data_IF_367419081349
#
_entry.id   IF_367419081349
#
_cell.length_a   1.000
_cell.length_b   1.000
_cell.length_c   1.000
_cell.angle_alpha   90.00
_cell.angle_beta   90.00
_cell.angle_gamma   90.00
#
_symmetry.space_group_name_H-M   'P 1'
#
loop_
_entity.id
_entity.type
_entity.pdbx_description
1 polymer ?
#
# COMPACT_ATOMS: atom_id res chain seq x y z
N UNK A 1 0.27 -2.07 4.34
CA UNK A 1 1.71 -2.21 3.29
C UNK A 1 2.19 -1.22 2.58
N UNK A 2 1.25 -0.25 2.19
CA UNK A 2 2.07 0.85 1.36
C UNK A 2 2.04 2.00 1.65
N UNK A 3 2.55 1.71 3.36
CA UNK A 3 3.65 3.04 3.86
C UNK A 3 5.00 3.03 3.53
N UNK A 4 5.37 3.98 3.56
CA UNK A 4 6.81 4.57 3.58
C UNK A 4 7.84 3.65 4.29
N UNK A 5 7.21 3.48 5.41
CA UNK A 5 8.00 1.78 6.39
C UNK A 5 8.31 0.65 5.72
N UNK A 6 6.73 0.07 5.07
CA UNK A 6 6.95 -1.52 4.75
C UNK A 6 7.64 -1.29 3.26
N UNK A 7 7.67 -0.02 3.09
CA UNK A 7 8.25 -0.23 1.23
C UNK A 7 9.81 -0.21 1.56
N UNK A 8 10.66 1.01 2.42
CA UNK A 8 11.72 0.81 2.85
C UNK A 8 12.35 -0.56 3.59
N UNK A 9 11.35 -1.51 4.43
CA UNK A 9 11.89 -2.36 4.95
C UNK A 9 12.00 -3.41 3.93
N UNK A 10 11.20 -3.55 2.67
CA UNK A 10 11.14 -4.66 1.71
C UNK A 10 12.06 -4.00 0.45
N UNK A 11 12.66 -3.48 0.83
CA UNK A 11 13.61 -2.89 -0.13
C UNK A 11 14.62 -3.08 0.13
N UNK A 12 14.85 -2.84 1.12
CA UNK A 12 16.15 -3.22 2.34
C UNK A 12 16.37 -4.66 2.52
N UNK A 13 15.26 -5.72 2.40
CA UNK A 13 15.44 -6.40 2.39
C UNK A 13 15.55 -8.11 1.51
N UNK A 14 14.51 -7.35 0.18
CA UNK A 14 14.51 -7.55 -0.72
C UNK A 14 15.35 -8.36 -1.28
N UNK A 15 15.90 -9.79 -2.69
CA UNK A 15 16.39 -10.34 -3.53
C UNK A 15 16.11 -9.40 -4.84
N UNK A 16 17.21 -8.82 -5.28
CA UNK A 16 17.46 -8.90 -6.79
C UNK A 16 17.59 -9.53 -7.94
N UNK A 17 16.25 -9.22 -8.86
CA UNK A 17 16.67 -10.04 -9.96
C UNK A 17 16.79 -9.24 -11.03
N UNK A 18 17.29 -10.31 -12.21
CA UNK A 18 17.87 -9.51 -13.35
C UNK A 18 19.24 -9.29 -13.18
N UNK A 19 19.86 -8.03 -13.87
CA UNK A 19 20.84 -7.15 -13.65
C UNK A 19 21.18 -6.10 -12.46
N UNK A 20 20.12 -6.69 -11.09
CA UNK A 20 20.25 -6.04 -10.20
C UNK A 20 19.34 -4.91 -9.80
N UNK A 21 18.51 -4.63 -11.10
CA UNK A 21 17.49 -4.07 -10.58
C UNK A 21 15.61 -4.06 -10.66
N UNK A 22 15.78 -5.33 -10.85
CA UNK A 22 14.73 -5.57 -10.34
C UNK A 22 14.15 -6.27 -8.99
N UNK A 23 13.37 -5.51 -7.65
CA UNK A 23 13.36 -5.86 -5.89
C UNK A 23 12.47 -7.32 -6.38
N UNK A 24 12.41 -8.17 -5.84
CA UNK A 24 11.91 -9.50 -5.05
C UNK A 24 10.77 -9.35 -4.23
N UNK A 25 10.00 -8.89 -4.07
CA UNK A 25 9.04 -9.59 -2.83
C UNK A 25 9.50 -10.71 -2.23
N UNK A 26 9.74 -10.74 -1.00
CA UNK A 26 9.98 -12.57 -0.55
C UNK A 26 8.97 -12.62 0.71
N UNK A 27 7.34 -12.95 0.79
CA UNK A 27 7.53 -12.41 1.74
C UNK A 27 7.68 -13.14 3.67
N UNK A 28 8.81 -14.47 3.64
CA UNK A 28 9.30 -14.64 4.30
C UNK A 28 10.55 -13.96 5.10
N UNK A 29 10.98 -13.34 4.26
CA UNK A 29 12.47 -11.69 4.38
C UNK A 29 11.40 -10.16 4.67
N UNK A 30 10.58 -10.01 3.97
CA UNK A 30 9.80 -8.73 3.74
C UNK A 30 8.50 -8.35 4.87
N UNK A 31 7.81 -9.73 4.84
CA UNK A 31 6.46 -9.43 5.26
C UNK A 31 6.14 -10.29 6.68
N UNK A 32 7.02 -11.23 6.87
CA UNK A 32 7.10 -12.20 8.00
C UNK A 32 7.90 -11.67 9.01
N UNK A 33 8.68 -10.68 8.82
CA UNK A 33 9.93 -10.33 9.53
C UNK A 33 9.81 -8.62 9.63
N UNK A 34 8.32 -7.85 9.59
CA UNK A 34 8.13 -6.42 9.05
C UNK A 34 7.67 -6.88 10.64
N UNK A 35 8.23 -6.06 11.30
CA UNK A 35 7.96 -5.27 12.67
C UNK A 35 6.55 -4.62 13.10
N UNK A 36 5.44 -4.89 12.75
CA UNK A 36 4.31 -4.58 12.82
C UNK A 36 3.78 -3.43 13.90
N UNK A 37 3.58 -2.55 14.01
CA UNK A 37 2.81 -1.34 15.14
C UNK A 37 2.53 -2.80 15.92
N UNK A 38 2.29 -2.31 17.49
CA UNK A 38 1.93 -3.50 18.41
C UNK A 38 0.57 -3.48 18.29
N UNK A 39 -0.12 -4.62 18.42
CA UNK A 39 -1.43 -5.32 18.71
C UNK A 39 -2.16 -5.63 17.11
N UNK A 40 -1.01 -5.25 16.01
CA UNK A 40 -1.43 -5.23 14.57
C UNK A 40 -0.90 -6.26 13.83
N UNK A 41 -0.07 -7.15 14.53
CA UNK A 41 0.60 -8.33 14.00
C UNK A 41 -0.17 -9.29 13.02
N UNK A 42 -0.05 -9.95 11.83
CA UNK A 42 -1.03 -11.30 11.57
C UNK A 42 -1.81 -12.37 12.01
N UNK A 43 -0.65 -12.68 13.20
CA UNK A 43 -1.31 -13.22 14.43
C UNK A 43 -2.69 -12.86 15.47
N UNK A 44 -2.30 -11.10 16.04
CA UNK A 44 -2.83 -10.34 16.46
C UNK A 44 -4.60 -10.13 15.44
N UNK A 45 -4.35 -9.90 14.42
CA UNK A 45 -5.41 -10.02 13.77
C UNK A 45 -6.26 -11.32 13.22
N UNK A 46 -5.91 -12.09 13.08
CA UNK A 46 -6.48 -13.72 13.50
C UNK A 46 -7.96 -14.18 13.88
N UNK A 47 -8.09 -13.23 14.61
CA UNK A 47 -9.87 -13.02 14.78
C UNK A 47 -9.98 -12.29 14.57
N UNK A 48 -9.76 -10.83 13.52
CA UNK A 48 -10.73 -9.92 12.89
C UNK A 48 -9.55 -8.70 12.80
N UNK A 49 -10.53 -7.83 11.85
CA UNK A 49 -9.30 -6.54 11.93
C UNK A 49 -9.04 -6.05 13.43
N UNK A 50 -8.12 -5.28 13.40
CA UNK A 50 -7.93 -4.53 14.93
C UNK A 50 -8.59 -3.44 14.95
N UNK A 51 -8.42 -3.85 16.42
CA UNK A 51 -9.25 -2.51 16.79
C UNK A 51 -9.24 -1.22 17.24
N UNK A 52 -9.17 -0.13 17.74
CA UNK A 52 -8.72 1.30 18.02
C UNK A 52 -8.38 2.52 17.14
N UNK A 53 -7.79 3.41 17.79
CA UNK A 53 -8.52 4.95 16.61
C UNK A 53 -6.97 4.46 16.11
N UNK A 54 -5.66 4.06 16.33
CA UNK A 54 -4.35 3.45 15.30
C UNK A 54 -4.83 2.72 14.26
N UNK A 55 -5.64 1.77 14.64
CA UNK A 55 -5.93 1.17 13.20
C UNK A 55 -7.18 1.30 12.65
N UNK A 56 -8.12 2.57 13.06
CA UNK A 56 -9.04 2.70 12.23
C UNK A 56 -8.39 4.20 11.61
N UNK A 57 -7.54 4.65 11.79
CA UNK A 57 -6.98 6.10 11.09
C UNK A 57 -5.78 5.30 10.37
N UNK A 58 -4.97 4.30 10.04
CA UNK A 58 -4.52 3.38 9.07
C UNK A 58 -5.29 3.01 7.82
N UNK A 59 -6.88 2.70 8.70
CA UNK A 59 -7.49 1.91 7.81
C UNK A 59 -8.40 2.70 6.80
N UNK A 60 -8.39 3.98 7.32
CA UNK A 60 -9.20 5.31 6.89
C UNK A 60 -7.96 5.66 5.44
N UNK A 61 -6.81 5.88 5.72
CA UNK A 61 -5.76 6.48 5.22
C UNK A 61 -5.59 5.29 4.00
N UNK A 62 -5.89 4.33 4.40
CA UNK A 62 -5.48 3.04 3.14
C UNK A 62 -6.38 3.08 2.42
N UNK A 63 -8.06 3.30 3.28
CA UNK A 63 -9.11 3.06 2.08
C UNK A 63 -8.89 4.48 1.41
N UNK A 64 -8.88 5.49 1.60
CA UNK A 64 -8.80 6.45 1.38
C UNK A 64 -7.57 6.72 -0.27
N UNK A 65 -6.40 6.35 0.03
CA UNK A 65 -5.79 6.00 -1.07
C UNK A 65 -5.52 5.48 -1.89
N UNK A 66 -6.37 4.09 -1.77
CA UNK A 66 -7.46 2.72 -2.84
C UNK A 66 -8.34 3.38 -3.43
N UNK A 67 -9.36 4.21 -3.42
CA UNK A 67 -10.38 5.16 -3.83
C UNK A 67 -9.57 5.75 -4.92
N UNK A 68 -8.43 6.79 -4.07
CA UNK A 68 -7.82 7.47 -5.34
C UNK A 68 -7.39 7.08 -6.26
N UNK A 69 -6.84 6.37 -5.65
CA UNK A 69 -5.91 5.03 -7.03
C UNK A 69 -7.05 4.84 -8.25
N UNK A 70 -8.03 4.24 -7.81
CA UNK A 70 -8.97 3.14 -8.27
C UNK A 70 -10.00 4.26 -9.12
N UNK A 71 -10.00 5.48 -8.77
CA UNK A 71 -10.59 6.49 -9.40
C UNK A 71 -9.73 7.26 -10.76
N UNK A 72 -8.74 7.08 -10.23
CA UNK A 72 -7.64 7.60 -11.49
C UNK A 72 -7.45 6.83 -12.19
N UNK A 73 -7.47 5.33 -12.06
CA UNK A 73 -7.05 4.37 -12.80
C UNK A 73 -8.59 3.74 -13.56
N UNK A 74 -9.35 3.84 -12.93
CA UNK A 74 -11.07 3.78 -13.93
C UNK A 74 -11.84 5.06 -13.82
N UNK A 75 -12.18 5.81 -14.34
CA UNK A 75 -12.55 7.17 -14.15
C UNK A 75 -14.29 6.83 -14.24
N UNK A 76 -14.99 6.76 -13.57
CA UNK A 76 -16.57 6.57 -13.92
C UNK A 76 -17.40 7.03 -15.02
N UNK A 77 -16.42 8.10 -15.88
CA UNK A 77 -17.21 8.71 -17.06
C UNK A 77 -16.80 7.63 -18.14
N UNK A 78 -15.60 7.01 -17.71
CA UNK A 78 -14.75 6.38 -18.96
C UNK A 78 -14.73 4.68 -18.75
N UNK A 79 -15.50 4.18 -17.65
CA UNK A 79 -15.72 3.00 -17.88
C UNK A 79 -16.84 2.00 -17.48
N UNK A 80 -17.34 1.21 -17.53
CA UNK A 80 -18.26 0.54 -16.86
C UNK A 80 -18.07 -0.74 -16.50
N UNK A 81 -18.68 -1.29 -15.66
CA UNK A 81 -18.25 -2.23 -14.62
C UNK A 81 -19.07 -3.39 -15.19
N UNK A 82 -18.43 -4.37 -15.70
CA UNK A 82 -19.03 -5.51 -16.19
C UNK A 82 -18.88 -7.15 -15.57
N UNK A 83 -19.36 -7.86 -15.50
CA UNK A 83 -19.41 -9.26 -14.80
C UNK A 83 -20.21 -9.92 -15.39
N UNK A 84 -19.87 -11.35 -15.86
CA UNK A 84 -21.04 -12.32 -16.51
C UNK A 84 -21.42 -13.29 -15.43
N UNK A 85 -22.49 -13.65 -15.53
CA UNK A 85 -23.12 -14.70 -14.57
C UNK A 85 -22.28 -15.84 -14.17
N UNK A 86 -20.95 -16.25 -15.01
CA UNK A 86 -20.03 -17.38 -15.02
C UNK A 86 -19.06 -16.88 -14.07
N UNK A 87 -18.60 -15.65 -14.07
CA UNK A 87 -17.77 -15.03 -13.85
C UNK A 87 -18.29 -14.92 -12.04
N UNK A 88 -19.42 -13.97 -12.04
CA UNK A 88 -20.18 -14.34 -10.53
C UNK A 88 -20.49 -15.07 -10.10
N UNK A 89 -20.88 -16.30 -10.47
CA UNK A 89 -21.08 -17.71 -10.00
C UNK A 89 -19.65 -18.26 -9.11
N UNK A 90 -18.44 -17.64 -9.96
CA UNK A 90 -17.24 -18.26 -9.28
C UNK A 90 -16.62 -17.21 -8.65
N UNK A 91 -16.88 -16.28 -8.01
CA UNK A 91 -16.35 -15.44 -7.29
C UNK A 91 -15.77 -14.26 -8.06
N UNK A 92 -15.67 -14.29 -8.78
CA UNK A 92 -14.68 -12.90 -9.49
C UNK A 92 -15.54 -11.56 -9.29
N UNK A 93 -14.32 -10.81 -9.07
CA UNK A 93 -15.19 -9.58 -9.02
C UNK A 93 -15.63 -8.73 -10.76
N UNK A 94 -16.26 -7.86 -10.74
CA UNK A 94 -16.35 -7.35 -12.24
C UNK A 94 -15.03 -6.48 -12.49
N UNK A 95 -14.77 -6.62 -13.82
CA UNK A 95 -13.89 -5.74 -14.38
C UNK A 95 -13.83 -4.56 -15.10
N UNK A 96 -13.34 -3.85 -15.13
CA UNK A 96 -13.53 -2.23 -15.81
C UNK A 96 -13.87 -2.33 -17.31
N UNK A 97 -14.47 -1.83 -18.42
CA UNK A 97 -14.50 -1.70 -19.78
C UNK A 97 -14.63 -0.54 -20.42
N UNK A 98 -13.77 -0.35 -21.14
CA UNK A 98 -13.87 1.52 -21.79
C UNK A 98 -15.37 1.65 -22.39
N UNK A 99 -15.54 2.52 -22.37
CA UNK A 99 -16.79 3.03 -22.97
C UNK A 99 -16.00 3.56 -24.41
N UNK A 100 -16.74 3.39 -25.13
CA UNK A 100 -16.38 3.65 -26.73
C UNK A 100 -16.08 5.43 -26.71
N UNK A 101 -14.58 5.64 -27.22
CA UNK A 101 -13.82 6.79 -27.31
C UNK A 101 -12.73 7.13 -26.13
N UNK A 102 -12.75 5.95 -24.89
CA UNK A 102 -12.27 6.24 -23.92
C UNK A 102 -10.88 5.07 -24.11
N UNK A 103 -11.11 4.32 -24.98
CA UNK A 103 -10.13 2.92 -25.03
C UNK A 103 -8.48 3.25 -25.06
N UNK A 104 -7.95 4.29 -25.35
CA UNK A 104 -6.52 4.81 -26.13
C UNK A 104 -6.37 5.19 -24.75
N UNK A 105 -6.85 6.31 -24.05
CA UNK A 105 -6.43 6.83 -22.89
C UNK A 105 -6.94 6.45 -21.37
N UNK A 106 -7.69 5.62 -21.58
CA UNK A 106 -7.68 4.29 -20.10
C UNK A 106 -6.52 3.41 -20.23
N UNK A 107 -6.20 3.03 -21.42
CA UNK A 107 -4.65 2.14 -21.94
C UNK A 107 -3.46 3.00 -20.80
N UNK A 108 -3.54 3.99 -20.80
CA UNK A 108 -2.61 4.79 -20.12
C UNK A 108 -2.79 4.90 -18.92
N UNK A 109 -3.62 4.81 -18.35
CA UNK A 109 -3.92 4.74 -16.77
C UNK A 109 -3.52 3.27 -16.35
N UNK A 110 -2.59 3.30 -15.96
CA UNK A 110 -1.18 2.68 -15.28
C UNK A 110 -1.01 2.64 -13.74
N UNK A 111 -0.73 2.00 -12.96
CA UNK A 111 0.02 1.90 -11.68
C UNK A 111 1.34 2.89 -11.75
N UNK A 112 1.97 2.06 -13.14
CA UNK A 112 3.43 2.79 -13.53
C UNK A 112 3.17 3.90 -13.58
N UNK A 113 2.26 4.94 -14.47
CA UNK A 113 1.67 5.60 -14.84
C UNK A 113 1.58 6.98 -13.89
N UNK A 114 0.80 6.23 -13.42
CA UNK A 114 0.46 6.74 -12.39
C UNK A 114 1.68 7.47 -11.08
N UNK A 115 2.33 6.44 -10.92
CA UNK A 115 3.70 7.07 -9.67
C UNK A 115 5.04 7.45 -10.60
N UNK A 116 5.11 7.17 -11.95
CA UNK A 116 5.94 8.34 -12.77
C UNK A 116 5.25 10.08 -12.50
N UNK A 117 4.12 9.86 -12.86
CA UNK A 117 3.67 11.39 -12.78
C UNK A 117 3.56 11.94 -11.53
N UNK A 118 3.30 11.06 -10.22
CA UNK A 118 3.11 11.46 -9.05
C UNK A 118 2.35 12.72 -8.71
N UNK A 119 1.12 13.00 -8.69
CA UNK A 119 0.27 14.27 -8.79
C UNK A 119 0.14 14.57 -7.32
N UNK A 120 0.26 15.78 -7.14
CA UNK A 120 0.20 16.12 -5.38
C UNK A 120 -0.61 15.27 -4.57
N UNK A 121 -1.95 14.72 -5.00
CA UNK A 121 -2.73 14.02 -4.51
C UNK A 121 -2.20 12.85 -4.14
N UNK A 122 -1.71 12.03 -4.99
CA UNK A 122 -1.34 10.73 -5.11
C UNK A 122 0.14 11.37 -3.28
N UNK A 123 0.69 11.96 -3.56
CA UNK A 123 2.04 12.09 -2.45
C UNK A 123 1.38 12.07 -1.16
N UNK A 124 0.28 13.38 -1.39
CA UNK A 124 -0.83 13.50 0.26
C UNK A 124 -1.70 12.62 0.34
N UNK A 125 -1.79 11.98 -0.06
CA UNK A 125 -2.53 10.80 0.30
C UNK A 125 -1.59 9.27 1.03
N UNK A 126 -0.17 8.77 0.38
CA UNK A 126 0.99 8.50 1.08
C UNK A 126 1.44 9.28 2.38
N UNK A 127 1.36 10.23 2.29
CA UNK A 127 1.63 11.09 3.59
C UNK A 127 0.95 10.99 4.22
N UNK A 128 -0.25 10.75 4.53
CA UNK A 128 -1.76 10.76 5.40
C UNK A 128 -1.38 9.52 6.11
N UNK A 129 -1.15 7.92 4.96
CA UNK A 129 -1.01 7.39 5.31
C UNK A 129 0.48 6.54 6.60
N UNK A 130 1.54 7.44 5.85
CA UNK A 130 2.47 7.24 6.60
C UNK A 130 2.40 7.72 8.08
N UNK A 131 2.03 8.88 8.34
CA UNK A 131 1.91 9.54 9.23
C UNK A 131 0.57 8.60 10.35
N UNK A 132 -0.15 7.99 9.74
CA UNK A 132 -1.05 7.24 10.37
C UNK A 132 0.05 5.90 11.18
N UNK A 133 0.78 5.36 10.32
CA UNK A 133 1.69 4.65 10.63
C UNK A 133 2.68 5.00 11.34
N UNK A 134 3.25 5.95 11.83
CA UNK A 134 4.15 6.66 12.47
C UNK A 134 3.45 6.91 13.69
N UNK A 135 2.24 7.22 14.14
CA UNK A 135 1.12 7.64 15.05
C UNK A 135 1.21 6.16 15.95
N UNK A 136 1.14 5.34 14.75
CA UNK A 136 0.78 3.68 15.31
C UNK A 136 1.70 3.14 15.93
N UNK A 137 3.12 3.48 15.96
CA UNK A 137 4.41 3.44 16.42
C UNK A 137 4.59 4.13 17.37
N UNK A 138 3.71 5.50 17.74
CA UNK A 138 4.28 6.51 18.81
C UNK A 138 5.38 7.06 18.54
N UNK A 139 5.89 7.23 16.91
CA UNK A 139 6.59 7.94 16.43
C UNK A 139 6.26 9.77 16.48
N UNK A 140 5.51 10.39 17.89
CA UNK A 140 5.61 11.43 17.54
C UNK A 140 6.61 12.78 16.89
N UNK A 141 7.65 12.10 16.31
CA UNK A 141 8.82 12.69 16.07
C UNK A 141 8.28 12.69 14.37
N UNK A 142 8.17 11.84 14.11
CA UNK A 142 8.21 11.51 12.56
C UNK A 142 7.35 12.76 11.68
N UNK A 143 8.35 13.02 10.53
CA UNK A 143 8.00 13.74 9.33
C UNK A 143 8.29 13.31 8.22
N UNK A 144 8.08 13.57 6.99
CA UNK A 144 8.05 13.55 5.91
C UNK A 144 9.48 14.16 5.27
N UNK A 145 10.38 14.64 5.60
CA UNK A 145 11.59 14.54 5.50
C UNK A 145 12.49 13.69 7.60
N UNK A 146 11.97 12.81 8.07
CA UNK A 146 12.76 12.07 8.61
C UNK A 146 13.43 10.82 7.55
N UNK A 147 14.88 11.26 7.94
CA UNK A 147 15.55 10.23 6.40
C UNK A 147 14.95 8.52 7.13
N UNK A 148 15.46 8.19 6.14
CA UNK A 148 15.07 6.79 5.61
C UNK A 148 16.14 5.21 6.02
N UNK A 149 17.25 6.23 6.79
CA UNK A 149 18.35 5.24 7.44
C UNK A 149 17.37 5.57 8.78
N UNK A 150 16.80 6.41 9.40
CA UNK A 150 16.79 6.14 10.65
C UNK A 150 14.97 5.62 10.83
N UNK A 151 14.51 5.60 9.40
CA UNK A 151 13.36 4.72 9.62
C UNK A 151 13.48 3.23 9.74
N UNK A 152 14.67 2.97 9.07
CA UNK A 152 15.44 1.67 8.88
C UNK A 152 15.62 1.21 10.43
N UNK A 153 16.31 2.11 11.17
CA UNK A 153 17.21 1.72 12.07
C UNK A 153 16.23 1.53 12.95
N UNK A 154 15.20 2.34 13.18
CA UNK A 154 13.76 2.03 14.24
C UNK A 154 13.14 0.49 14.02
N UNK A 155 12.87 0.17 12.68
CA UNK A 155 12.31 -0.53 12.25
C UNK A 155 13.00 -1.94 12.45
N UNK A 156 14.35 -1.53 12.52
CA UNK A 156 15.04 -2.70 12.83
C UNK A 156 15.74 -3.48 14.42
N UNK A 157 15.65 -2.08 14.80
CA UNK A 157 15.41 -2.01 16.59
C UNK A 157 14.15 -3.02 16.79
N UNK A 158 13.07 -2.41 16.56
CA UNK A 158 12.02 -3.28 16.85
C UNK A 158 11.77 -4.21 16.64
N UNK A 159 12.40 -5.12 15.55
CA UNK A 159 12.73 -6.56 15.03
C UNK A 159 13.28 -7.48 16.22
N UNK A 160 14.50 -6.73 16.19
CA UNK A 160 15.42 -7.34 17.15
C UNK A 160 15.11 -7.02 18.44
N UNK A 161 14.29 -6.53 19.18
CA UNK A 161 13.57 -6.93 20.52
C UNK A 161 12.42 -7.74 20.18
N UNK A 162 11.75 -8.46 19.30
CA UNK A 162 10.55 -8.62 19.35
C UNK A 162 11.21 -10.29 18.82
N UNK A 163 12.11 -10.81 18.48
CA UNK A 163 12.90 -12.29 17.68
C UNK A 163 13.10 -12.54 19.66
#
# INVERSE_FOLDING_TARGET
LHSRFHELWSLGLCTWMGVGNDPRYTPSTTFETFPFPAGMTPADTAAGAPEGPAAEAIAAAARRLDELRSNWLNPADWVDWVITPEEAAAGFPARPVARPGHEAELKKRTLTNLYNQRPAWLASAHQALDQAVAAAYGWADYSPALADDEILRRLLKLNLERA
#
